data_IF_252794312265
#
_entry.id   IF_252794312265
#
_cell.length_a   1.000
_cell.length_b   1.000
_cell.length_c   1.000
_cell.angle_alpha   90.00
_cell.angle_beta   90.00
_cell.angle_gamma   90.00
#
_symmetry.space_group_name_H-M   'P 1'
#
loop_
_entity.id
_entity.type
_entity.pdbx_description
1 polymer ?
#
# COMPACT_ATOMS: atom_id res chain seq x y z
N UNK A 1 8.41 -0.02 48.74
CA UNK A 1 8.54 1.61 49.48
C UNK A 1 7.70 1.91 48.17
N UNK A 2 6.70 2.62 47.96
CA UNK A 2 5.62 3.15 48.93
C UNK A 2 4.81 2.26 48.28
N UNK A 3 3.20 2.23 49.19
CA UNK A 3 2.10 2.19 49.21
C UNK A 3 1.33 3.21 49.07
N UNK A 4 0.07 3.72 48.24
CA UNK A 4 -0.69 4.82 48.50
C UNK A 4 -1.87 4.15 48.04
N UNK A 5 -2.41 4.34 49.19
CA UNK A 5 -4.20 3.49 49.63
C UNK A 5 -4.95 4.88 49.38
N UNK A 6 -6.44 5.19 48.77
CA UNK A 6 -7.38 5.91 49.48
C UNK A 6 -8.15 5.51 47.87
N UNK A 7 -9.27 4.42 49.14
CA UNK A 7 -10.85 4.86 49.67
C UNK A 7 -11.93 5.10 48.69
N UNK A 8 -12.61 4.48 49.21
CA UNK A 8 -14.27 4.23 48.36
C UNK A 8 -14.77 4.92 49.10
N UNK A 9 -15.70 5.77 48.12
CA UNK A 9 -16.90 6.35 48.79
C UNK A 9 -17.90 6.35 48.61
N UNK A 10 -18.97 5.74 49.08
CA UNK A 10 -20.17 5.16 48.73
C UNK A 10 -21.22 6.09 49.16
N UNK A 11 -22.11 6.43 48.31
CA UNK A 11 -23.39 7.32 48.62
C UNK A 11 -24.79 6.95 47.95
N UNK A 12 -25.36 6.39 48.96
CA UNK A 12 -26.66 6.14 49.29
C UNK A 12 -27.79 7.47 48.79
N UNK A 13 -28.36 7.22 47.87
CA UNK A 13 -29.55 8.05 47.71
C UNK A 13 -31.24 7.74 47.98
N UNK A 14 -31.45 7.39 48.58
CA UNK A 14 -33.12 6.87 48.87
C UNK A 14 -34.26 8.11 48.40
N UNK A 15 -34.80 7.46 46.80
CA UNK A 15 -35.76 8.90 46.86
C UNK A 15 -37.18 8.29 46.47
N UNK A 16 -38.14 8.35 47.56
CA UNK A 16 -39.08 8.89 47.15
C UNK A 16 -40.19 8.05 46.02
N UNK A 17 -41.13 6.98 46.54
CA UNK A 17 -42.06 6.83 45.38
C UNK A 17 -43.33 7.97 45.79
N UNK A 18 -43.87 8.22 44.31
CA UNK A 18 -44.77 9.09 44.11
C UNK A 18 -45.92 8.32 43.72
N UNK A 19 -46.91 8.18 44.09
CA UNK A 19 -48.10 7.69 43.25
C UNK A 19 -48.75 8.32 43.04
N UNK A 20 -48.97 8.22 40.91
CA UNK A 20 -49.68 9.30 40.06
C UNK A 20 -51.37 8.86 39.78
N UNK A 21 -52.07 9.53 40.35
CA UNK A 21 -53.49 9.04 39.73
C UNK A 21 -54.08 8.56 38.76
N UNK A 22 -54.80 7.54 38.35
CA UNK A 22 -55.41 7.03 36.98
C UNK A 22 -56.12 8.00 36.81
N UNK A 23 -56.20 8.78 35.83
CA UNK A 23 -56.50 9.64 34.97
C UNK A 23 -56.74 9.20 33.47
N UNK A 24 -58.25 9.25 33.34
CA UNK A 24 -59.09 8.39 31.85
C UNK A 24 -58.66 9.35 30.45
N UNK A 25 -57.92 8.47 29.54
CA UNK A 25 -57.92 8.47 28.40
C UNK A 25 -59.07 8.14 27.53
N UNK A 26 -59.58 9.08 27.68
CA UNK A 26 -60.67 8.67 26.36
C UNK A 26 -60.82 9.88 25.44
N UNK A 27 -60.75 10.10 24.04
CA UNK A 27 -60.72 10.99 23.23
C UNK A 27 -59.87 11.30 22.90
N UNK A 28 -58.97 11.00 21.71
CA UNK A 28 -58.09 11.68 20.61
C UNK A 28 -56.62 11.00 20.10
N UNK A 29 -57.44 9.88 19.55
CA UNK A 29 -56.86 9.11 18.64
C UNK A 29 -57.83 9.24 17.06
N UNK A 30 -57.65 10.31 16.23
CA UNK A 30 -57.34 10.17 15.34
C UNK A 30 -56.58 11.10 14.00
N UNK A 31 -55.63 11.68 13.96
CA UNK A 31 -55.02 12.43 13.26
C UNK A 31 -53.48 12.76 12.98
N UNK A 32 -52.29 11.48 14.45
CA UNK A 32 -51.43 11.64 14.39
C UNK A 32 -50.52 10.60 13.68
N UNK A 33 -51.13 9.95 13.23
CA UNK A 33 -50.62 8.51 12.35
C UNK A 33 -49.92 8.84 10.84
N UNK A 34 -49.84 10.06 10.78
CA UNK A 34 -48.76 10.48 9.40
C UNK A 34 -47.84 11.29 9.26
N UNK A 35 -47.74 11.53 10.58
CA UNK A 35 -45.91 11.98 10.42
C UNK A 35 -44.85 11.54 11.29
N UNK A 36 -45.18 10.49 12.34
CA UNK A 36 -43.91 9.90 12.81
C UNK A 36 -43.63 9.00 11.97
N UNK A 37 -44.12 8.12 11.06
CA UNK A 37 -43.15 7.09 9.88
C UNK A 37 -42.01 8.35 8.99
N UNK A 38 -42.18 9.54 9.28
CA UNK A 38 -41.29 10.38 8.44
C UNK A 38 -40.47 10.81 9.53
N UNK A 39 -40.60 10.76 10.61
CA UNK A 39 -39.81 10.94 11.94
C UNK A 39 -38.75 9.60 12.17
N UNK A 40 -39.21 8.80 11.72
CA UNK A 40 -38.43 7.52 11.84
C UNK A 40 -37.64 7.34 10.76
N UNK A 41 -37.94 7.49 9.78
CA UNK A 41 -37.23 7.05 8.52
C UNK A 41 -36.21 8.43 8.38
N UNK A 42 -36.18 9.49 9.03
CA UNK A 42 -35.33 10.83 9.04
C UNK A 42 -34.42 10.19 10.18
N UNK A 43 -34.85 9.72 10.91
CA UNK A 43 -33.86 9.40 12.41
C UNK A 43 -32.98 8.19 11.82
N UNK A 44 -33.04 7.06 10.92
CA UNK A 44 -32.43 6.21 10.37
C UNK A 44 -31.02 6.58 9.92
N UNK A 45 -31.70 7.57 9.12
CA UNK A 45 -30.35 8.32 8.10
C UNK A 45 -29.92 8.88 8.56
N UNK A 46 -30.37 9.75 9.77
CA UNK A 46 -29.17 10.78 10.77
C UNK A 46 -28.31 9.94 11.16
N UNK A 47 -28.59 8.38 11.64
CA UNK A 47 -27.75 7.75 12.61
C UNK A 47 -26.91 6.84 11.65
N UNK A 48 -27.30 6.70 10.37
CA UNK A 48 -25.86 6.15 9.49
C UNK A 48 -24.85 7.02 8.90
N UNK A 49 -25.29 8.50 8.60
CA UNK A 49 -24.56 9.71 8.14
C UNK A 49 -23.57 9.90 9.66
N UNK A 50 -24.10 9.95 11.13
CA UNK A 50 -23.30 10.02 11.89
C UNK A 50 -22.37 9.36 12.16
N UNK A 51 -22.81 7.84 11.71
CA UNK A 51 -21.57 7.05 11.36
C UNK A 51 -20.40 6.86 10.81
N UNK A 52 -20.58 7.27 9.16
CA UNK A 52 -20.31 7.89 8.49
C UNK A 52 -19.18 8.34 8.66
N UNK A 53 -19.34 9.39 9.09
CA UNK A 53 -18.81 10.81 9.63
C UNK A 53 -17.98 10.85 11.12
N UNK A 54 -18.14 9.96 11.80
CA UNK A 54 -17.29 9.42 12.73
C UNK A 54 -16.22 8.40 12.47
N UNK A 55 -16.45 7.48 11.32
CA UNK A 55 -15.39 6.56 10.91
C UNK A 55 -14.44 7.64 10.18
N UNK A 56 -14.76 8.54 9.01
CA UNK A 56 -14.32 9.86 8.38
C UNK A 56 -13.34 10.63 9.66
N UNK A 57 -14.19 11.16 10.27
CA UNK A 57 -13.01 11.71 11.43
C UNK A 57 -12.36 10.66 12.62
N UNK A 58 -11.93 9.71 12.86
CA UNK A 58 -11.56 8.74 13.32
C UNK A 58 -10.09 8.31 11.83
N UNK A 59 -10.75 8.09 10.81
CA UNK A 59 -9.41 7.94 9.70
C UNK A 59 -9.02 9.10 9.94
N UNK A 60 -9.21 10.66 9.62
CA UNK A 60 -8.80 11.72 9.60
C UNK A 60 -7.21 12.02 10.90
N UNK A 61 -8.29 11.43 12.18
CA UNK A 61 -6.95 11.54 12.78
C UNK A 61 -5.64 10.76 12.73
N UNK A 62 -6.10 9.61 12.39
CA UNK A 62 -5.10 8.37 12.26
C UNK A 62 -4.05 9.05 10.97
N UNK A 63 -4.82 9.50 9.94
CA UNK A 63 -3.76 9.89 8.66
C UNK A 63 -2.94 11.40 9.40
N UNK A 64 -3.64 11.72 10.11
CA UNK A 64 -2.52 13.03 10.84
C UNK A 64 -1.28 12.75 11.31
N UNK A 65 -1.86 11.73 12.21
CA UNK A 65 -0.67 11.06 13.43
C UNK A 65 0.36 10.14 12.52
N UNK A 66 -0.47 9.65 11.29
CA UNK A 66 0.54 8.61 10.59
C UNK A 66 1.34 9.68 9.91
N UNK A 67 1.19 10.60 9.09
CA UNK A 67 2.00 11.69 8.56
C UNK A 67 2.93 12.64 9.29
N UNK A 68 2.38 13.28 10.37
CA UNK A 68 3.39 13.39 11.23
C UNK A 68 4.94 12.45 12.29
N UNK A 69 4.35 10.96 12.00
CA UNK A 69 5.26 9.88 12.14
C UNK A 69 5.71 10.04 11.00
N UNK A 70 5.51 10.20 9.82
CA UNK A 70 6.03 10.30 8.39
C UNK A 70 6.89 10.84 8.35
N UNK A 71 6.55 12.11 8.63
CA UNK A 71 7.55 13.32 8.82
C UNK A 71 8.68 13.04 9.34
N UNK A 72 8.51 12.53 10.64
CA UNK A 72 9.73 12.04 11.26
C UNK A 72 10.66 11.18 11.28
N UNK A 73 10.39 10.14 9.73
CA UNK A 73 10.97 9.37 9.50
C UNK A 73 11.74 9.91 8.35
N UNK A 74 11.11 10.78 7.18
CA UNK A 74 11.91 11.46 6.40
C UNK A 74 13.18 11.66 6.60
N UNK A 75 13.98 12.06 7.19
CA UNK A 75 15.54 11.79 7.03
C UNK A 75 16.14 10.85 7.10
N UNK A 76 15.47 9.46 8.30
CA UNK A 76 16.18 8.24 7.66
C UNK A 76 15.84 7.83 6.37
N UNK A 77 14.24 8.04 5.96
CA UNK A 77 14.00 7.96 4.59
C UNK A 77 15.07 7.91 3.48
N UNK A 78 15.87 9.28 3.84
CA UNK A 78 17.28 9.72 3.40
C UNK A 78 18.58 8.75 2.89
N UNK A 79 18.58 7.94 3.90
CA UNK A 79 19.55 6.75 3.90
C UNK A 79 19.33 5.70 2.61
N UNK A 80 18.52 5.48 2.24
CA UNK A 80 17.68 4.71 1.53
C UNK A 80 18.18 4.54 -0.56
N UNK A 81 17.62 5.56 -0.54
CA UNK A 81 18.44 6.19 -1.90
C UNK A 81 19.95 6.23 -1.85
N UNK A 82 20.12 6.58 -0.78
CA UNK A 82 21.91 6.65 -1.09
C UNK A 82 22.69 5.70 -0.61
N UNK A 83 22.19 4.58 0.00
CA UNK A 83 22.21 2.93 -0.33
C UNK A 83 22.31 2.22 -1.16
N UNK A 84 21.05 2.64 -2.03
CA UNK A 84 20.87 2.41 -3.27
C UNK A 84 21.98 2.84 -4.14
N UNK A 85 22.75 4.06 -4.02
CA UNK A 85 23.12 4.69 -4.64
C UNK A 85 24.31 4.01 -4.75
N UNK A 86 25.23 3.95 -3.27
CA UNK A 86 26.15 3.63 -2.84
C UNK A 86 26.33 2.16 -3.45
N UNK A 87 25.58 1.41 -3.25
CA UNK A 87 25.88 0.10 -3.30
C UNK A 87 25.79 -0.12 -5.04
N UNK A 88 24.97 0.36 -5.82
CA UNK A 88 25.09 0.16 -7.54
C UNK A 88 26.60 1.06 -7.63
N UNK A 89 27.07 1.95 -6.88
CA UNK A 89 28.49 2.56 -7.22
C UNK A 89 29.39 1.76 -7.15
N UNK A 90 29.43 1.05 -5.84
CA UNK A 90 30.08 -0.31 -5.22
C UNK A 90 30.06 -1.25 -6.42
N UNK A 91 29.40 -1.88 -6.90
CA UNK A 91 28.97 -2.79 -7.86
C UNK A 91 30.11 -2.63 -9.24
N UNK A 92 29.85 -1.21 -9.60
CA UNK A 92 30.60 -1.11 -10.69
C UNK A 92 32.30 -0.74 -10.43
N UNK A 93 32.70 -0.68 -9.02
CA UNK A 93 34.29 0.01 -8.73
C UNK A 93 33.94 1.68 -8.78
N UNK A 94 33.54 2.32 -8.70
CA UNK A 94 33.54 3.66 -8.87
C UNK A 94 32.53 4.31 -7.60
N UNK A 95 33.16 3.87 -6.36
CA UNK A 95 32.60 4.46 -5.09
C UNK A 95 32.91 5.63 -4.75
N UNK A 96 34.20 6.60 -5.39
CA UNK A 96 34.37 8.08 -5.19
C UNK A 96 33.81 8.98 -5.36
N UNK A 97 32.44 8.27 -6.38
CA UNK A 97 31.48 9.40 -6.89
C UNK A 97 30.32 9.36 -6.26
N UNK A 98 29.83 8.69 -5.61
CA UNK A 98 29.13 8.75 -4.14
C UNK A 98 29.39 10.35 -3.33
N UNK A 99 30.13 10.34 -2.71
CA UNK A 99 30.37 11.57 -2.68
C UNK A 99 29.74 12.58 -2.96
N UNK A 100 30.90 13.02 -4.03
CA UNK A 100 30.61 13.95 -5.21
C UNK A 100 29.12 13.93 -5.79
N UNK A 101 28.48 12.82 -6.18
CA UNK A 101 27.18 12.75 -6.31
C UNK A 101 26.13 13.91 -5.29
N UNK A 102 26.47 12.91 -3.65
CA UNK A 102 25.34 13.39 -3.24
C UNK A 102 25.67 14.52 -2.42
N UNK A 103 27.10 15.24 -2.77
CA UNK A 103 27.08 16.88 -2.16
C UNK A 103 26.89 17.53 -2.85
N UNK A 104 26.56 17.10 -4.37
CA UNK A 104 26.18 18.18 -5.13
C UNK A 104 24.54 18.85 -5.05
N UNK A 105 24.07 20.11 -4.98
CA UNK A 105 23.05 20.47 -4.69
C UNK A 105 21.85 20.06 -4.86
N UNK A 106 21.91 19.65 -6.64
CA UNK A 106 21.36 18.91 -7.43
C UNK A 106 20.61 17.55 -7.14
N UNK A 107 21.88 16.85 -6.63
CA UNK A 107 22.10 15.20 -6.52
C UNK A 107 21.15 15.11 -4.91
N UNK A 108 21.40 16.06 -4.14
CA UNK A 108 21.06 16.50 -2.99
C UNK A 108 19.15 16.31 -2.91
N UNK A 109 18.61 17.22 -3.91
CA UNK A 109 17.49 17.47 -4.51
C UNK A 109 17.03 16.26 -5.00
N UNK A 110 17.82 15.69 -6.00
CA UNK A 110 17.21 14.34 -6.27
C UNK A 110 17.13 13.20 -5.54
N UNK A 111 17.38 12.97 -4.15
CA UNK A 111 18.01 12.04 -2.97
C UNK A 111 16.54 12.37 -2.33
N UNK A 112 16.23 13.49 -1.99
CA UNK A 112 14.89 14.16 -1.64
C UNK A 112 13.66 13.41 -2.28
N UNK A 113 13.63 13.56 -3.33
CA UNK A 113 12.67 13.83 -3.93
C UNK A 113 12.46 11.99 -4.29
N UNK A 114 13.42 11.25 -4.43
CA UNK A 114 13.45 9.94 -4.56
C UNK A 114 12.98 9.45 -2.91
N UNK A 115 13.79 9.83 -1.77
CA UNK A 115 13.13 9.62 -0.38
C UNK A 115 11.54 9.96 -0.53
N UNK A 116 11.09 11.14 -0.92
CA UNK A 116 9.58 11.19 -0.46
C UNK A 116 8.86 10.45 -0.99
N UNK A 117 9.53 9.98 -2.51
CA UNK A 117 8.48 9.05 -3.40
C UNK A 117 8.46 7.66 -2.53
N UNK A 118 9.60 6.66 -2.08
CA UNK A 118 9.48 5.67 -1.46
C UNK A 118 9.15 5.75 -0.33
N UNK A 119 8.88 7.16 0.92
CA UNK A 119 8.28 6.73 1.48
C UNK A 119 6.89 7.12 1.09
N UNK A 120 6.34 7.68 0.55
CA UNK A 120 5.09 7.70 -0.13
C UNK A 120 4.98 6.47 -0.32
N UNK A 121 5.43 5.69 -1.19
CA UNK A 121 5.25 4.66 -1.60
C UNK A 121 4.78 3.66 -0.02
N UNK A 122 5.52 3.51 0.54
CA UNK A 122 5.98 2.35 1.37
C UNK A 122 4.57 2.89 2.85
N UNK A 123 4.23 4.42 2.73
CA UNK A 123 3.18 5.04 3.26
C UNK A 123 1.97 4.51 2.52
N UNK A 124 2.21 4.39 1.15
CA UNK A 124 0.48 3.71 0.89
C UNK A 124 0.79 2.45 0.85
N UNK A 125 1.68 1.14 1.46
CA UNK A 125 1.77 0.04 1.14
C UNK A 125 1.15 -0.03 2.89
N UNK A 126 1.77 0.85 3.72
CA UNK A 126 1.12 0.21 5.23
C UNK A 126 -0.01 1.08 5.43
N UNK A 127 -0.26 2.25 5.27
CA UNK A 127 -1.35 2.88 5.78
C UNK A 127 -2.63 2.68 5.00
N UNK A 128 -2.72 2.23 3.90
CA UNK A 128 -4.04 1.85 3.07
C UNK A 128 -4.61 1.13 3.87
N UNK A 129 -3.59 -0.34 4.09
CA UNK A 129 -4.31 -1.69 4.40
C UNK A 129 -4.94 -1.10 5.60
N UNK A 130 -4.35 -0.34 6.53
CA UNK A 130 -4.41 -0.13 7.96
C UNK A 130 -5.74 0.42 8.54
N UNK A 131 -6.43 1.77 7.20
CA UNK A 131 -6.78 2.61 7.33
C UNK A 131 -8.32 1.83 7.25
N UNK A 132 -8.26 0.72 6.43
CA UNK A 132 -9.42 -0.31 6.12
C UNK A 132 -9.34 -1.04 7.71
N UNK A 133 -8.77 -1.42 8.02
CA UNK A 133 -8.55 -2.28 9.99
C UNK A 133 -9.39 -1.80 10.63
N UNK A 134 -8.99 -0.27 10.77
CA UNK A 134 -9.41 0.39 11.76
C UNK A 134 -10.94 0.77 11.84
N UNK A 135 -11.56 1.15 10.91
CA UNK A 135 -12.92 0.94 10.65
C UNK A 135 -13.25 -0.65 11.06
N UNK A 136 -12.73 -1.74 10.65
CA UNK A 136 -13.30 -3.22 11.26
C UNK A 136 -13.05 -3.01 12.72
N UNK A 137 -12.20 -2.70 12.89
CA UNK A 137 -12.00 -2.66 15.01
C UNK A 137 -13.27 -2.24 15.74
N UNK A 138 -13.35 -0.86 14.86
CA UNK A 138 -14.21 -0.66 15.72
C UNK A 138 -15.68 -0.99 15.66
N UNK A 139 -16.23 -1.90 14.50
CA UNK A 139 -17.27 -2.24 14.19
C UNK A 139 -17.31 -3.81 15.52
N UNK A 140 -16.27 -4.37 15.04
CA UNK A 140 -16.21 -5.37 16.53
C UNK A 140 -16.40 -5.11 17.56
N UNK A 141 -15.65 -3.99 17.66
CA UNK A 141 -15.20 -3.46 19.45
C UNK A 141 -16.86 -3.19 19.86
N UNK A 142 -18.12 -2.38 18.78
CA UNK A 142 -19.10 -1.90 18.88
C UNK A 142 -19.80 -3.01 19.08
N UNK A 143 -20.12 -4.49 18.45
CA UNK A 143 -20.39 -5.55 18.55
C UNK A 143 -20.28 -5.97 20.21
N UNK A 144 -19.40 -5.73 20.87
CA UNK A 144 -18.49 -6.53 21.97
C UNK A 144 -18.48 -5.32 23.12
N UNK A 145 -19.18 -4.31 22.94
CA UNK A 145 -19.18 -3.46 24.31
C UNK A 145 -20.37 -3.70 25.50
N UNK A 146 -21.13 -4.67 24.63
CA UNK A 146 -22.64 -4.91 25.66
C UNK A 146 -22.62 -6.31 26.44
N UNK A 147 -21.37 -7.18 26.29
CA UNK A 147 -21.52 -8.28 26.41
C UNK A 147 -20.34 -9.27 27.42
N UNK A 148 -20.41 -9.30 28.14
CA UNK A 148 -18.37 -10.01 29.09
C UNK A 148 -18.97 -11.28 28.44
N UNK A 149 -18.28 -11.28 27.57
CA UNK A 149 -18.11 -12.87 26.46
C UNK A 149 -17.31 -13.50 27.06
N UNK A 150 -17.49 -15.14 27.15
CA UNK A 150 -16.93 -15.98 27.65
C UNK A 150 -15.38 -15.59 26.75
N UNK A 151 -13.94 -15.83 27.85
CA UNK A 151 -12.78 -16.10 26.51
C UNK A 151 -13.07 -16.95 25.42
N UNK A 152 -13.47 -18.02 25.42
CA UNK A 152 -13.63 -19.33 24.36
C UNK A 152 -14.28 -18.61 23.16
N UNK A 153 -15.17 -17.24 23.69
CA UNK A 153 -16.05 -17.24 21.79
C UNK A 153 -14.81 -16.05 21.38
N UNK A 154 -14.14 -15.15 22.19
CA UNK A 154 -13.45 -14.06 21.86
C UNK A 154 -11.64 -14.18 20.77
N UNK A 155 -11.55 -16.28 21.39
CA UNK A 155 -10.60 -16.54 20.58
C UNK A 155 -11.25 -17.37 19.80
N UNK A 156 -12.24 -18.10 19.55
CA UNK A 156 -13.09 -17.91 18.06
C UNK A 156 -13.30 -16.90 17.11
N UNK A 157 -13.37 -15.73 17.30
CA UNK A 157 -13.95 -14.60 16.84
C UNK A 157 -12.80 -14.04 16.57
N UNK A 158 -11.51 -13.91 17.31
CA UNK A 158 -9.99 -13.68 16.29
C UNK A 158 -9.57 -14.71 15.25
N UNK A 159 -9.82 -15.82 14.99
CA UNK A 159 -9.54 -16.63 14.30
C UNK A 159 -10.14 -16.56 12.99
N UNK A 160 -11.58 -16.36 13.80
CA UNK A 160 -12.24 -16.17 12.21
C UNK A 160 -11.97 -14.96 11.50
N UNK A 161 -11.64 -13.80 12.17
CA UNK A 161 -11.09 -12.81 11.94
C UNK A 161 -9.52 -12.71 11.11
N UNK A 162 -8.83 -13.13 11.99
CA UNK A 162 -7.65 -13.32 11.19
C UNK A 162 -7.80 -14.02 9.57
N UNK A 163 -8.37 -15.14 10.04
CA UNK A 163 -8.73 -16.36 8.93
C UNK A 163 -9.43 -14.81 7.35
N UNK A 164 -10.46 -13.98 7.90
CA UNK A 164 -10.99 -13.67 6.73
C UNK A 164 -9.84 -12.51 6.47
N UNK A 165 -9.19 -11.83 6.90
CA UNK A 165 -8.06 -11.06 6.23
C UNK A 165 -6.77 -11.45 6.02
N UNK A 166 -6.51 -12.55 6.01
CA UNK A 166 -5.36 -13.54 5.35
C UNK A 166 -5.79 -14.23 4.14
N UNK A 167 -7.43 -14.37 3.91
CA UNK A 167 -7.95 -15.24 2.74
C UNK A 167 -8.23 -14.75 1.73
N UNK A 168 -8.98 -13.44 1.84
CA UNK A 168 -9.31 -12.48 1.30
C UNK A 168 -8.12 -11.97 0.17
N UNK A 169 -6.57 -11.33 0.90
CA UNK A 169 -6.12 -10.87 0.13
C UNK A 169 -5.32 -12.04 -0.94
N UNK A 170 -5.37 -13.33 -0.44
CA UNK A 170 -4.62 -14.19 -1.16
C UNK A 170 -5.54 -14.92 -2.01
N UNK A 171 -6.85 -14.59 -2.15
CA UNK A 171 -8.20 -15.00 -3.22
C UNK A 171 -7.63 -13.87 -4.26
N UNK A 172 -7.30 -12.81 -3.87
CA UNK A 172 -7.02 -11.51 -4.96
C UNK A 172 -6.53 -11.66 -5.52
N UNK A 173 -5.37 -12.11 -4.66
CA UNK A 173 -3.68 -12.22 -5.36
C UNK A 173 -3.65 -13.41 -6.47
N UNK A 174 -4.16 -14.34 -5.88
CA UNK A 174 -4.43 -15.87 -7.62
C UNK A 174 -5.20 -15.32 -8.36
N UNK A 175 -6.55 -14.91 -8.02
CA UNK A 175 -7.28 -14.24 -9.02
C UNK A 175 -6.29 -13.33 -10.22
N UNK A 176 -6.18 -12.46 -9.41
CA UNK A 176 -5.27 -11.20 -10.29
C UNK A 176 -4.44 -12.12 -10.89
N UNK A 177 -3.67 -13.26 -10.54
CA UNK A 177 -2.68 -14.37 -11.23
C UNK A 177 -2.82 -14.71 -12.09
N UNK A 178 -3.85 -15.61 -12.10
CA UNK A 178 -4.74 -16.41 -12.96
C UNK A 178 -5.33 -15.44 -13.99
N UNK A 179 -6.23 -14.78 -13.77
CA UNK A 179 -6.81 -13.25 -14.66
C UNK A 179 -5.36 -13.25 -15.91
N UNK A 180 -4.66 -12.38 -15.13
CA UNK A 180 -3.77 -11.48 -16.27
C UNK A 180 -2.70 -12.75 -17.12
N UNK A 181 -1.65 -13.63 -16.03
CA UNK A 181 -0.69 -14.75 -16.49
C UNK A 181 -2.02 -16.03 -17.55
N UNK A 182 -2.86 -16.54 -16.87
CA UNK A 182 -3.08 -17.97 -17.43
C UNK A 182 -3.91 -17.41 -18.91
N UNK A 183 -5.33 -16.31 -18.28
CA UNK A 183 -5.88 -15.65 -19.05
C UNK A 183 -6.02 -14.60 -20.30
N UNK A 184 -4.76 -14.31 -19.94
CA UNK A 184 -4.45 -13.60 -20.79
C UNK A 184 -5.58 -12.24 -20.48
N UNK A 185 -6.03 -11.71 -19.76
CA UNK A 185 -7.07 -10.75 -19.57
C UNK A 185 -6.64 -9.17 -19.73
N UNK A 186 -7.39 -8.15 -20.26
CA UNK A 186 -6.77 -6.81 -19.65
C UNK A 186 -7.21 -6.55 -19.21
N UNK A 187 -6.00 -5.99 -18.25
CA UNK A 187 -5.65 -5.24 -16.78
C UNK A 187 -6.69 -4.83 -16.07
N UNK A 188 -8.12 -4.02 -16.89
CA UNK A 188 -8.98 -3.89 -15.94
C UNK A 188 -9.95 -4.75 -15.75
N UNK A 189 -10.18 -5.52 -16.95
CA UNK A 189 -11.12 -6.92 -16.63
C UNK A 189 -10.61 -7.87 -15.43
N UNK A 190 -9.48 -8.04 -15.38
CA UNK A 190 -8.45 -8.74 -14.42
C UNK A 190 -9.22 -7.99 -12.97
N UNK A 191 -9.16 -6.69 -12.92
CA UNK A 191 -9.08 -5.83 -11.71
C UNK A 191 -10.48 -5.86 -11.15
N UNK A 192 -11.38 -5.74 -12.05
CA UNK A 192 -12.96 -5.85 -12.18
C UNK A 192 -13.10 -7.47 -11.60
N UNK A 193 -12.83 -8.33 -11.99
CA UNK A 193 -12.96 -9.88 -11.75
C UNK A 193 -12.03 -10.20 -10.54
N UNK A 194 -10.92 -9.59 -10.45
CA UNK A 194 -10.35 -9.92 -8.74
C UNK A 194 -11.29 -9.27 -8.02
N UNK A 195 -12.14 -7.85 -7.95
CA UNK A 195 -12.61 -7.39 -6.77
C UNK A 195 -13.62 -8.27 -7.00
N UNK A 196 -15.03 -8.41 -7.81
CA UNK A 196 -15.93 -9.44 -7.90
C UNK A 196 -15.80 -10.97 -7.00
N UNK A 197 -14.85 -11.77 -7.14
CA UNK A 197 -14.52 -13.18 -6.80
C UNK A 197 -14.27 -13.00 -5.35
N UNK A 198 -13.36 -11.64 -4.72
CA UNK A 198 -12.98 -11.73 -3.98
C UNK A 198 -13.76 -11.16 -2.96
N UNK A 199 -14.85 -10.38 -3.13
CA UNK A 199 -15.83 -9.51 -2.40
C UNK A 199 -16.99 -11.21 -2.63
N UNK A 200 -17.51 -12.10 -3.07
CA UNK A 200 -17.82 -13.57 -3.17
C UNK A 200 -17.39 -14.47 -2.39
N UNK A 201 -15.99 -14.17 -2.14
CA UNK A 201 -15.30 -15.13 -1.23
C UNK A 201 -15.64 -14.67 0.12
N UNK A 202 -15.17 -13.15 0.45
CA UNK A 202 -15.67 -12.64 1.53
C UNK A 202 -16.94 -12.99 2.03
N UNK A 203 -17.80 -12.24 1.55
CA UNK A 203 -19.14 -12.19 1.87
C UNK A 203 -19.21 -13.81 1.93
N UNK A 204 -19.04 -15.06 1.11
CA UNK A 204 -19.26 -16.69 1.47
C UNK A 204 -19.00 -16.75 2.58
N UNK A 205 -17.88 -16.43 2.93
CA UNK A 205 -17.19 -16.91 4.45
C UNK A 205 -17.29 -15.69 5.93
N UNK A 206 -18.35 -14.88 5.63
CA UNK A 206 -18.88 -14.45 6.50
C UNK A 206 -20.12 -14.83 7.08
N UNK A 207 -21.01 -15.07 5.83
CA UNK A 207 -22.08 -15.91 5.61
C UNK A 207 -22.14 -17.11 6.02
N UNK A 208 -20.99 -18.10 6.35
CA UNK A 208 -20.82 -19.63 6.59
C UNK A 208 -20.13 -19.55 7.84
N UNK A 209 -20.01 -18.38 8.55
CA UNK A 209 -19.75 -17.99 9.93
C UNK A 209 -20.57 -17.58 10.47
N UNK A 210 -21.58 -17.13 10.45
CA UNK A 210 -22.77 -16.04 10.24
C UNK A 210 -23.20 -16.36 12.05
N UNK A 211 -23.20 -17.67 12.68
CA UNK A 211 -23.17 -18.13 13.63
C UNK A 211 -22.84 -17.67 14.45
N UNK A 212 -21.49 -16.90 14.46
CA UNK A 212 -20.52 -16.36 15.69
C UNK A 212 -20.68 -15.09 15.31
N UNK A 213 -20.85 -14.21 14.44
CA UNK A 213 -21.40 -12.85 14.16
C UNK A 213 -23.12 -12.42 14.97
N UNK A 214 -23.78 -13.64 14.45
CA UNK A 214 -25.29 -13.02 14.90
C UNK A 214 -25.52 -13.50 16.28
N UNK A 215 -25.02 -14.73 16.84
CA UNK A 215 -25.57 -15.03 18.37
C UNK A 215 -25.86 -13.87 19.16
N UNK A 216 -25.14 -12.53 19.09
CA UNK A 216 -24.93 -11.31 19.73
C UNK A 216 -26.16 -10.71 19.40
N UNK A 217 -26.46 -10.15 18.54
CA UNK A 217 -27.84 -9.63 18.61
C UNK A 217 -28.99 -9.66 18.72
N UNK A 218 -29.00 -11.25 18.87
CA UNK A 218 -30.48 -11.68 19.33
C UNK A 218 -30.64 -11.67 21.31
N UNK A 219 -29.17 -11.52 21.21
CA UNK A 219 -29.22 -11.35 22.79
C UNK A 219 -29.80 -9.91 23.13
N UNK A 220 -29.31 -8.39 22.34
CA UNK A 220 -30.09 -7.63 23.10
C UNK A 220 -30.88 -7.02 22.21
N UNK A 221 -31.80 -7.76 21.35
CA UNK A 221 -33.27 -7.56 21.00
C UNK A 221 -34.10 -7.51 22.41
N UNK A 222 -34.65 -6.30 22.70
CA UNK A 222 -35.46 -6.34 23.92
C UNK A 222 -36.68 -6.84 23.40
N UNK A 223 -37.10 -7.79 24.25
CA UNK A 223 -38.42 -8.53 24.55
C UNK A 223 -39.57 -7.40 24.41
N UNK A 224 -39.27 -6.73 23.63
CA UNK A 224 -40.32 -5.79 22.95
C UNK A 224 -41.75 -6.45 22.40
N UNK A 225 -42.71 -7.06 23.00
CA UNK A 225 -44.00 -7.84 23.37
C UNK A 225 -44.53 -6.38 21.94
N UNK A 226 -44.81 -7.56 20.73
CA UNK A 226 -45.25 -7.61 19.78
C UNK A 226 -46.80 -7.18 19.79
N UNK A 227 -46.97 -6.07 19.71
CA UNK A 227 -48.59 -5.63 19.02
C UNK A 227 -48.95 -5.58 18.02
N UNK A 228 -49.29 -6.42 17.49
CA UNK A 228 -49.76 -7.14 15.74
C UNK A 228 -50.29 -5.40 15.80
N UNK A 229 -49.72 -4.94 14.04
CA UNK A 229 -50.52 -3.77 13.62
C UNK A 229 -52.21 -4.16 13.01
N UNK A 230 -53.32 -3.89 13.24
CA UNK A 230 -54.23 -4.70 12.26
C UNK A 230 -54.25 -3.65 10.75
N UNK A 231 -53.85 -4.46 9.97
CA UNK A 231 -54.08 -4.39 8.56
C UNK A 231 -55.16 -4.16 8.16
N UNK A 232 -55.44 -3.12 7.57
CA UNK A 232 -56.29 -2.35 6.44
C UNK A 232 -55.68 -2.45 5.01
N UNK A 233 -56.63 -2.81 3.99
CA UNK A 233 -56.52 -2.95 2.66
C UNK A 233 -56.52 -1.88 1.87
N UNK A 234 -55.11 -1.54 1.05
CA UNK A 234 -54.67 -0.30 0.01
C UNK A 234 -53.89 -1.29 -0.82
N UNK A 235 -53.99 -2.03 -1.81
CA UNK A 235 -52.82 -3.15 -2.68
C UNK A 235 -52.25 -2.25 -3.96
N UNK A 236 -52.01 -1.20 -4.10
CA UNK A 236 -51.31 -0.51 -5.51
C UNK A 236 -49.92 0.00 -4.56
N UNK A 237 -49.80 0.65 -3.46
CA UNK A 237 -48.94 1.16 -2.76
C UNK A 237 -47.70 -0.38 -1.71
N UNK A 238 -48.73 -1.12 -1.93
CA UNK A 238 -48.30 -2.27 -1.78
C UNK A 238 -46.44 -3.32 -1.96
N UNK A 239 -46.71 -2.72 -3.72
CA UNK A 239 -45.84 -3.21 -4.14
C UNK A 239 -44.46 -2.81 -4.36
N UNK A 240 -44.86 -0.49 -4.38
CA UNK A 240 -43.28 -0.85 -4.12
C UNK A 240 -43.12 -0.50 -2.20
N UNK A 241 -44.09 -0.28 -1.63
CA UNK A 241 -43.66 -0.36 -0.04
C UNK A 241 -43.23 -2.14 0.25
N UNK A 242 -43.76 -2.93 -0.35
CA UNK A 242 -43.06 -4.40 -0.09
C UNK A 242 -41.74 -4.66 -0.99
N UNK A 243 -41.44 -4.14 -1.89
CA UNK A 243 -40.04 -3.94 -2.44
C UNK A 243 -39.22 -2.88 -1.08
N UNK A 244 -39.35 -2.02 -0.72
CA UNK A 244 -38.81 -1.21 0.36
C UNK A 244 -38.50 -1.78 1.25
N UNK A 245 -39.85 -2.19 2.01
CA UNK A 245 -39.38 -3.02 3.01
C UNK A 245 -38.49 -4.37 2.66
N UNK A 246 -38.71 -5.38 1.95
CA UNK A 246 -37.88 -6.26 1.85
C UNK A 246 -36.69 -5.97 1.45
N UNK A 247 -36.18 -4.80 0.93
CA UNK A 247 -34.91 -4.30 0.61
C UNK A 247 -34.66 -3.45 2.42
N UNK A 248 -35.29 -3.46 3.01
CA UNK A 248 -34.76 -2.19 4.19
C UNK A 248 -34.40 -3.61 5.49
N UNK A 249 -35.76 -4.65 5.28
CA UNK A 249 -35.09 -5.78 6.55
C UNK A 249 -33.88 -6.94 6.06
N UNK A 250 -33.68 -6.79 4.71
CA UNK A 250 -32.20 -7.78 4.19
C UNK A 250 -31.56 -6.61 4.27
N UNK A 251 -31.20 -5.07 4.08
CA UNK A 251 -30.50 -4.30 4.57
C UNK A 251 -29.96 -4.65 6.43
N UNK A 252 -31.01 -4.45 6.64
CA UNK A 252 -31.02 -4.76 8.64
C UNK A 252 -30.28 -6.12 8.33
N UNK A 253 -30.81 -7.37 8.11
CA UNK A 253 -30.04 -8.85 8.54
C UNK A 253 -28.45 -8.65 7.48
N UNK A 254 -28.61 -8.36 6.58
CA UNK A 254 -27.37 -8.50 5.47
C UNK A 254 -26.34 -7.41 5.64
N UNK A 255 -26.92 -5.95 6.14
CA UNK A 255 -26.07 -4.95 6.35
C UNK A 255 -24.70 -5.28 6.38
N UNK A 256 -24.58 -5.68 8.32
CA UNK A 256 -23.33 -6.00 8.74
C UNK A 256 -22.85 -6.67 8.05
N UNK A 257 -22.83 -7.71 7.56
CA UNK A 257 -22.21 -8.85 6.65
C UNK A 257 -21.84 -8.37 5.35
N UNK A 258 -22.55 -7.58 5.02
CA UNK A 258 -21.85 -6.70 3.96
C UNK A 258 -20.79 -5.72 4.06
N UNK A 259 -20.71 -5.15 5.11
CA UNK A 259 -19.46 -4.00 5.65
C UNK A 259 -18.73 -4.83 6.25
N UNK A 260 -18.76 -6.32 6.77
CA UNK A 260 -17.88 -6.74 7.34
C UNK A 260 -16.84 -7.71 6.02
N UNK A 261 -17.82 -7.75 5.09
CA UNK A 261 -16.67 -8.16 3.57
C UNK A 261 -16.56 -7.31 2.69
N UNK A 262 -16.84 -6.19 2.90
CA UNK A 262 -16.47 -5.29 1.84
C UNK A 262 -14.96 -4.42 2.64
N UNK A 263 -14.64 -3.95 4.02
CA UNK A 263 -13.49 -3.77 4.30
C UNK A 263 -12.25 -4.51 4.27
N UNK A 264 -12.02 -6.23 4.53
CA UNK A 264 -11.11 -7.04 4.33
C UNK A 264 -10.76 -6.97 2.25
N UNK A 265 -11.74 -6.46 2.05
CA UNK A 265 -12.00 -6.44 0.40
C UNK A 265 -11.46 -5.34 -0.36
N UNK A 266 -11.34 -4.29 0.46
CA UNK A 266 -10.61 -2.69 0.20
C UNK A 266 -9.33 -2.75 0.80
N UNK A 267 -9.08 -3.69 1.88
CA UNK A 267 -7.72 -4.11 2.12
C UNK A 267 -6.70 -4.83 1.13
N UNK A 268 -7.55 -5.80 -0.11
CA UNK A 268 -6.79 -6.38 -0.72
C UNK A 268 -6.49 -5.95 -1.96
N UNK A 269 -7.42 -5.03 -2.13
CA UNK A 269 -7.51 -4.00 -3.23
C UNK A 269 -6.41 -2.92 -3.15
N UNK A 270 -5.79 -2.62 -2.22
CA UNK A 270 -4.19 -2.12 -1.20
C UNK A 270 -3.36 -2.87 -2.07
N UNK A 271 -2.91 -3.79 -2.33
CA UNK A 271 -2.05 -4.26 -2.00
C UNK A 271 -1.95 -4.23 -3.88
N UNK A 272 -3.04 -3.40 -5.04
CA UNK A 272 -2.66 -3.83 -6.06
C UNK A 272 -1.62 -2.93 -6.56
N UNK A 273 -1.10 -1.62 -5.70
CA UNK A 273 -0.47 -1.33 -5.99
C UNK A 273 1.46 -1.50 -6.31
N UNK A 274 1.69 -2.91 -5.39
CA UNK A 274 3.06 -3.23 -5.24
C UNK A 274 3.09 -4.41 -6.22
N UNK A 275 2.01 -4.86 -6.28
CA UNK A 275 1.92 -5.79 -7.37
C UNK A 275 1.99 -5.51 -9.06
N UNK A 276 1.49 -4.48 -9.16
CA UNK A 276 1.44 -3.32 -10.15
C UNK A 276 3.49 -3.09 -10.75
N UNK A 277 3.80 -2.81 -9.27
CA UNK A 277 5.37 -2.64 -9.47
C UNK A 277 5.83 -4.11 -9.65
N UNK A 278 5.80 -4.75 -9.37
CA UNK A 278 5.97 -6.01 -9.51
C UNK A 278 5.76 -7.05 -11.22
N UNK A 279 4.95 -6.49 -11.66
CA UNK A 279 4.80 -6.88 -13.26
C UNK A 279 5.99 -6.56 -13.95
N UNK A 280 6.01 -5.13 -13.39
CA UNK A 280 6.95 -3.99 -14.52
C UNK A 280 8.47 -4.69 -14.18
N UNK A 281 8.95 -5.21 -13.25
CA UNK A 281 9.53 -5.48 -12.78
C UNK A 281 10.65 -7.34 -13.35
N UNK A 282 9.30 -7.82 -13.83
CA UNK A 282 9.60 -9.19 -14.63
C UNK A 282 9.12 -9.09 -15.80
N UNK A 283 9.99 -8.85 -16.72
CA UNK A 283 9.81 -9.18 -17.79
C UNK A 283 9.38 -10.39 -18.39
N UNK A 284 8.20 -11.05 -18.79
CA UNK A 284 7.67 -12.20 -19.08
C UNK A 284 8.47 -12.66 -20.36
N UNK A 285 8.90 -12.21 -21.20
CA UNK A 285 10.07 -12.63 -22.62
C UNK A 285 11.22 -13.01 -22.04
N UNK A 286 11.54 -13.22 -20.45
CA UNK A 286 12.83 -13.79 -19.96
C UNK A 286 12.70 -15.15 -19.38
N UNK A 287 11.12 -15.12 -18.76
CA UNK A 287 11.05 -16.21 -17.58
C UNK A 287 9.58 -16.49 -18.29
N UNK A 288 9.89 -18.47 -19.04
CA UNK A 288 8.38 -18.88 -19.21
C UNK A 288 7.27 -18.57 -18.50
N UNK A 289 6.06 -18.64 -18.95
CA UNK A 289 4.80 -18.50 -18.18
C UNK A 289 4.52 -19.19 -16.64
N UNK A 290 4.93 -19.80 -16.48
CA UNK A 290 4.86 -20.76 -15.07
C UNK A 290 5.69 -19.68 -14.07
N UNK A 291 6.90 -19.43 -14.79
CA UNK A 291 7.91 -18.94 -13.88
C UNK A 291 7.73 -17.49 -13.39
N UNK A 292 6.97 -16.86 -14.54
CA UNK A 292 6.15 -15.23 -13.85
C UNK A 292 5.55 -15.57 -13.36
N UNK A 293 4.45 -16.46 -13.12
CA UNK A 293 2.96 -17.31 -12.58
C UNK A 293 3.62 -17.40 -10.64
N UNK A 294 4.86 -17.88 -10.72
CA UNK A 294 5.11 -18.28 -9.28
C UNK A 294 5.86 -17.01 -8.97
N UNK A 295 6.96 -16.45 -9.65
CA UNK A 295 7.02 -14.90 -8.96
C UNK A 295 6.34 -14.01 -8.83
N UNK A 296 5.19 -14.11 -9.57
CA UNK A 296 3.89 -13.04 -9.26
C UNK A 296 3.36 -13.30 -7.64
N UNK A 297 2.76 -14.50 -8.05
CA UNK A 297 2.74 -15.11 -6.95
C UNK A 297 3.42 -15.19 -5.57
N UNK A 298 4.70 -14.98 -5.21
CA UNK A 298 5.85 -14.79 -4.25
C UNK A 298 5.40 -13.11 -4.06
N UNK A 299 5.70 -12.34 -5.33
CA UNK A 299 5.92 -10.73 -4.74
C UNK A 299 4.15 -10.40 -4.20
N UNK A 300 3.05 -11.24 -5.10
CA UNK A 300 1.76 -10.81 -3.77
C UNK A 300 1.55 -11.26 -3.02
N UNK A 301 2.00 -12.63 -2.53
CA UNK A 301 2.16 -12.87 -0.41
C UNK A 301 3.23 -12.11 -0.23
N UNK A 302 4.32 -11.85 -0.91
CA UNK A 302 5.53 -10.86 -0.13
C UNK A 302 4.30 -9.20 0.46
N UNK A 303 3.61 -9.01 -1.00
CA UNK A 303 2.96 -7.41 -0.46
C UNK A 303 1.84 -7.56 0.80
N UNK A 304 1.25 -8.90 0.76
CA UNK A 304 0.88 -8.93 2.30
C UNK A 304 1.63 -8.73 3.82
N UNK A 305 2.50 -8.85 3.46
CA UNK A 305 3.29 -8.07 4.44
C UNK A 305 3.48 -7.01 4.73
N UNK A 306 3.03 -5.55 3.99
CA UNK A 306 2.47 -4.80 4.28
C UNK A 306 1.09 -4.47 4.76
N UNK A 307 0.56 -5.46 5.58
CA UNK A 307 -0.76 -5.54 5.84
C UNK A 307 -0.27 -5.97 7.49
N UNK A 308 0.65 -6.56 7.77
CA UNK A 308 0.85 -7.08 8.96
C UNK A 308 0.64 -5.93 10.27
N UNK A 309 0.78 -4.92 10.26
CA UNK A 309 0.79 -3.78 11.44
C UNK A 309 -1.05 -3.88 11.47
N UNK A 310 -1.58 -3.55 10.23
CA UNK A 310 -3.36 -3.11 10.42
C UNK A 310 -3.98 -4.29 10.96
N UNK A 311 -3.56 -5.72 10.39
CA UNK A 311 -4.23 -6.90 10.86
C UNK A 311 -3.77 -6.79 12.55
N UNK A 312 -2.24 -6.82 13.00
CA UNK A 312 -2.16 -7.10 14.44
C UNK A 312 -3.17 -5.91 14.93
N UNK A 313 -2.89 -4.43 14.82
CA UNK A 313 -3.82 -3.70 15.23
C UNK A 313 -5.42 -4.57 15.59
N UNK A 314 -5.85 -4.87 14.41
CA UNK A 314 -7.40 -5.15 14.42
C UNK A 314 -7.24 -6.77 15.55
N UNK A 315 -6.32 -7.46 15.66
CA UNK A 315 -6.46 -8.75 16.52
C UNK A 315 -6.26 -8.64 17.96
N UNK A 316 -5.38 -7.08 18.21
CA UNK A 316 -5.22 -6.69 19.42
C UNK A 316 -6.78 -5.94 20.12
N UNK A 317 -7.44 -5.47 19.29
CA UNK A 317 -8.54 -5.00 19.75
C UNK A 317 -9.56 -5.83 20.00
N UNK A 318 -9.66 -6.69 18.88
CA UNK A 318 -10.81 -8.10 19.01
C UNK A 318 -10.47 -8.60 20.38
N UNK A 319 -9.34 -8.85 20.75
CA UNK A 319 -8.49 -9.51 22.02
C UNK A 319 -9.38 -8.93 23.24
N UNK A 320 -9.77 -7.15 23.05
CA UNK A 320 -10.09 -6.64 24.09
C UNK A 320 -8.88 -5.79 25.15
N UNK A 321 -7.74 -5.62 24.08
CA UNK A 321 -6.66 -4.80 24.30
C UNK A 321 -7.07 -3.85 24.73
N UNK A 322 -6.51 -2.86 25.46
CA UNK A 322 -6.46 -0.90 25.40
C UNK A 322 -5.85 -0.90 23.73
N UNK A 323 -6.07 0.35 23.60
CA UNK A 323 -6.32 1.20 22.18
C UNK A 323 -3.99 1.64 22.66
N UNK A 324 -3.92 1.93 23.95
CA UNK A 324 -2.66 2.18 23.85
C UNK A 324 -1.46 0.19 24.11
N UNK A 325 -2.24 -0.65 23.81
CA UNK A 325 -1.74 -1.61 24.06
C UNK A 325 -1.14 -2.23 22.44
N UNK A 326 -2.67 -2.08 21.65
CA UNK A 326 -2.35 -2.17 20.16
C UNK A 326 -1.72 -1.21 19.92
N UNK A 327 -1.68 0.03 19.59
CA UNK A 327 -0.58 0.61 19.16
C UNK A 327 0.48 0.54 19.25
N UNK A 328 0.87 0.35 20.44
CA UNK A 328 2.55 -0.71 20.77
C UNK A 328 3.32 -1.42 19.92
N UNK A 329 1.67 -2.66 19.93
CA UNK A 329 2.44 -3.77 19.11
C UNK A 329 2.15 -3.74 17.63
N UNK A 330 1.10 -2.35 17.29
CA UNK A 330 1.22 -1.85 15.71
C UNK A 330 2.48 -0.87 15.63
N UNK A 331 2.91 -0.27 16.18
CA UNK A 331 4.28 0.38 16.19
C UNK A 331 5.42 -0.81 15.84
N UNK A 332 5.79 -1.63 16.57
CA UNK A 332 6.43 -2.60 16.88
C UNK A 332 6.60 -3.54 15.68
N UNK A 333 5.25 -4.15 15.02
CA UNK A 333 5.25 -4.70 14.33
C UNK A 333 5.38 -4.35 12.86
N UNK A 334 5.30 -2.71 12.74
CA UNK A 334 5.31 -1.83 11.27
C UNK A 334 7.21 -1.58 11.48
N UNK A 335 7.74 -1.41 12.38
CA UNK A 335 9.34 -0.95 12.43
C UNK A 335 10.15 -2.69 11.72
N UNK A 336 9.76 -3.72 12.92
CA UNK A 336 10.04 -4.61 12.09
C UNK A 336 10.07 -4.93 10.65
N UNK A 337 8.33 -5.18 10.55
CA UNK A 337 8.52 -5.70 8.67
C UNK A 337 9.08 -4.56 7.80
N UNK A 338 9.19 -3.19 8.28
CA UNK A 338 8.94 -2.36 7.50
C UNK A 338 10.94 -2.33 7.30
N UNK A 339 11.50 -2.89 8.39
CA UNK A 339 13.13 -3.14 8.38
C UNK A 339 13.51 -4.37 7.22
N UNK A 340 12.50 -5.37 7.50
CA UNK A 340 12.56 -6.77 6.33
C UNK A 340 12.40 -6.24 5.08
N UNK A 341 11.15 -5.96 4.90
CA UNK A 341 11.01 -5.35 3.52
C UNK A 341 12.09 -4.54 2.83
N UNK A 342 12.56 -3.42 3.46
CA UNK A 342 13.63 -2.55 3.09
C UNK A 342 15.13 -3.36 2.79
N UNK A 343 15.13 -4.21 4.08
CA UNK A 343 16.59 -4.78 3.78
C UNK A 343 16.18 -5.77 2.88
N UNK A 344 15.14 -6.34 2.16
CA UNK A 344 15.11 -7.25 1.28
C UNK A 344 15.05 -5.82 -0.43
N UNK A 345 14.70 -4.93 -0.58
CA UNK A 345 14.98 -4.28 -1.49
C UNK A 345 15.96 -3.96 -1.64
N UNK A 346 17.14 -3.04 -0.70
CA UNK A 346 18.35 -3.17 -1.01
C UNK A 346 19.44 -4.54 -1.35
N UNK A 347 18.87 -5.52 -1.05
CA UNK A 347 19.90 -6.65 -1.20
C UNK A 347 19.03 -7.22 -2.88
N UNK A 348 17.86 -6.97 -3.01
CA UNK A 348 17.92 -7.46 -4.79
C UNK A 348 18.27 -6.34 -5.66
N UNK A 349 19.31 -6.41 -6.08
CA UNK A 349 19.84 -5.84 -7.48
C UNK A 349 18.99 -5.59 -8.41
N UNK A 350 17.88 -6.16 -9.05
CA UNK A 350 17.20 -5.74 -10.14
C UNK A 350 16.14 -4.19 -9.57
N UNK A 351 15.81 -4.09 -8.42
CA UNK A 351 15.20 -3.38 -8.14
C UNK A 351 16.30 -2.24 -8.37
N UNK A 352 17.67 -1.87 -7.53
CA UNK A 352 18.36 -0.60 -8.13
C UNK A 352 18.48 -0.07 -8.79
N UNK A 353 18.62 -1.41 -10.17
CA UNK A 353 19.13 -1.30 -11.72
C UNK A 353 17.78 -0.62 -12.61
N UNK A 354 16.54 -0.96 -12.14
CA UNK A 354 15.38 -0.48 -12.47
C UNK A 354 15.44 0.89 -11.73
N UNK A 355 15.27 1.46 -10.64
CA UNK A 355 15.38 2.48 -10.39
C UNK A 355 16.16 3.75 -11.01
N UNK A 356 17.59 3.40 -11.06
CA UNK A 356 18.18 3.86 -11.81
C UNK A 356 18.56 4.45 -13.33
N UNK A 357 17.35 2.90 -14.07
CA UNK A 357 17.33 3.69 -15.55
C UNK A 357 16.03 4.49 -15.62
N UNK A 358 14.72 4.35 -14.80
CA UNK A 358 13.50 4.94 -14.77
C UNK A 358 14.19 6.37 -14.74
N UNK A 359 14.94 7.48 -13.58
CA UNK A 359 15.47 7.74 -13.68
C UNK A 359 16.57 8.83 -14.58
N UNK A 360 17.29 7.79 -15.38
CA UNK A 360 17.67 7.96 -16.18
C UNK A 360 19.22 7.87 -16.34
N UNK A 361 19.98 7.67 -14.63
CA UNK A 361 21.31 7.81 -14.83
C UNK A 361 22.04 6.34 -15.37
N UNK A 362 21.13 5.45 -16.06
CA UNK A 362 21.90 4.28 -16.38
C UNK A 362 20.96 4.75 -18.13
N UNK A 363 22.26 4.18 -18.97
CA UNK A 363 21.07 4.21 -20.51
C UNK A 363 22.26 3.12 -21.09
N UNK A 364 21.38 2.37 -21.88
CA UNK A 364 21.85 1.17 -22.49
C UNK A 364 22.50 1.56 -23.82
N UNK A 365 22.30 2.92 -24.57
CA UNK A 365 22.01 3.38 -25.95
C UNK A 365 23.44 3.97 -26.05
N UNK A 366 24.59 3.77 -26.90
CA UNK A 366 25.62 4.82 -27.23
C UNK A 366 24.91 6.30 -27.21
N UNK A 367 25.78 7.58 -26.98
CA UNK A 367 25.56 8.83 -27.19
C UNK A 367 26.74 9.44 -28.06
N UNK A 368 26.32 10.28 -28.69
CA UNK A 368 27.83 11.39 -29.08
C UNK A 368 27.80 12.72 -28.22
N UNK A 369 28.73 12.73 -27.92
CA UNK A 369 29.38 14.27 -26.73
C UNK A 369 29.97 15.18 -27.62
N UNK A 370 29.56 16.37 -27.53
CA UNK A 370 30.54 16.95 -27.98
C UNK A 370 31.68 17.47 -26.62
N UNK A 371 32.76 17.88 -26.72
CA UNK A 371 33.52 17.76 -25.92
C UNK A 371 33.69 19.29 -25.73
N UNK A 372 33.73 20.37 -24.51
CA UNK A 372 33.69 21.32 -24.51
C UNK A 372 35.42 21.69 -24.23
N UNK A 373 35.65 20.93 -23.36
CA UNK A 373 37.11 21.10 -23.04
C UNK A 373 38.35 19.75 -23.56
N UNK A 374 39.62 20.52 -24.18
CA UNK A 374 40.09 20.40 -25.04
C UNK A 374 41.05 19.19 -23.83
N UNK A 375 41.10 19.65 -22.58
CA UNK A 375 42.13 18.18 -21.93
C UNK A 375 41.61 17.09 -21.08
N UNK A 376 40.18 16.88 -21.71
CA UNK A 376 39.41 15.62 -21.23
C UNK A 376 39.37 14.99 -22.74
N UNK A 377 40.21 15.38 -24.14
CA UNK A 377 40.53 14.17 -25.22
C UNK A 377 41.50 13.36 -24.68
N UNK A 378 42.75 14.08 -24.28
CA UNK A 378 43.83 12.85 -23.45
C UNK A 378 43.17 11.98 -22.35
N UNK A 379 42.17 11.84 -21.85
CA UNK A 379 41.76 11.25 -20.98
C UNK A 379 40.62 10.12 -21.38
N UNK A 380 40.30 10.64 -22.37
CA UNK A 380 38.88 9.68 -23.24
C UNK A 380 40.16 8.88 -24.40
N UNK A 381 40.88 9.17 -24.96
CA UNK A 381 41.77 8.33 -25.86
C UNK A 381 42.86 7.37 -24.94
N UNK A 382 43.04 7.63 -23.86
CA UNK A 382 43.45 6.90 -22.15
C UNK A 382 42.81 5.27 -22.17
N UNK A 383 41.47 5.68 -22.39
CA UNK A 383 40.35 4.80 -21.70
C UNK A 383 40.22 4.30 -23.66
N UNK A 384 40.35 4.25 -24.31
CA UNK A 384 40.48 3.94 -25.68
C UNK A 384 38.74 4.30 -25.95
N UNK A 385 37.66 5.51 -25.46
CA UNK A 385 37.02 6.06 -26.35
C UNK A 385 37.40 6.22 -27.53
N UNK A 386 36.52 6.13 -28.58
CA UNK A 386 36.70 6.72 -29.55
C UNK A 386 36.03 8.60 -29.78
N UNK A 387 37.32 9.49 -30.17
CA UNK A 387 36.94 10.56 -30.05
C UNK A 387 37.68 11.45 -31.33
N UNK A 388 36.25 11.62 -32.44
CA UNK A 388 36.86 12.61 -33.78
C UNK A 388 36.53 13.61 -33.63
N UNK A 389 38.04 14.42 -34.23
CA UNK A 389 37.57 16.46 -34.84
C UNK A 389 36.89 16.44 -35.83
N UNK A 390 36.30 17.41 -35.61
CA UNK A 390 35.21 17.96 -36.51
C UNK A 390 36.11 18.13 -37.94
N UNK A 391 35.32 17.31 -38.71
CA UNK A 391 36.23 17.44 -40.21
C UNK A 391 36.44 18.91 -40.62
N UNK A 392 35.71 20.08 -39.98
CA UNK A 392 36.19 21.62 -40.89
C UNK A 392 36.07 22.47 -40.01
N UNK A 393 37.32 23.08 -39.37
CA UNK A 393 37.88 24.37 -38.65
C UNK A 393 37.21 25.48 -39.47
N UNK A 394 36.01 26.14 -39.71
CA UNK A 394 36.18 27.24 -39.92
C UNK A 394 37.72 28.21 -39.31
N UNK A 395 37.78 28.95 -40.33
CA UNK A 395 39.43 29.44 -39.87
C UNK A 395 39.33 30.36 -38.74
N UNK A 396 39.78 30.47 -37.86
CA UNK A 396 39.27 30.87 -36.67
C UNK A 396 38.55 30.33 -35.05
N UNK A 397 37.69 29.17 -35.67
CA UNK A 397 36.76 28.77 -34.39
C UNK A 397 37.77 27.44 -34.05
N UNK A 398 37.92 27.09 -32.15
CA UNK A 398 38.49 26.43 -31.98
C UNK A 398 37.88 24.72 -32.51
N UNK A 399 38.74 23.91 -32.69
CA UNK A 399 38.45 22.44 -33.25
C UNK A 399 37.70 21.56 -32.25
N UNK A 400 36.03 21.65 -32.78
CA UNK A 400 35.46 20.64 -31.99
C UNK A 400 35.77 19.51 -31.71
N UNK A 401 35.45 18.65 -30.61
CA UNK A 401 35.99 16.73 -31.20
C UNK A 401 34.83 16.83 -30.41
N UNK A 402 34.25 15.21 -30.74
CA UNK A 402 33.21 14.46 -30.89
C UNK A 402 33.41 13.04 -30.23
N UNK A 403 33.26 12.69 -29.28
CA UNK A 403 33.24 11.75 -28.23
C UNK A 403 31.71 10.65 -28.80
N UNK A 404 32.16 9.15 -28.86
CA UNK A 404 31.53 8.15 -29.59
C UNK A 404 31.04 7.48 -27.59
N UNK A 405 30.59 7.59 -26.61
CA UNK A 405 30.21 6.39 -25.98
C UNK A 405 28.98 5.92 -24.88
N UNK A 406 29.16 5.42 -24.14
CA UNK A 406 28.06 4.51 -23.68
C UNK A 406 28.19 5.39 -22.46
N UNK A 407 26.92 6.03 -21.35
CA UNK A 407 26.66 6.40 -19.78
C UNK A 407 26.68 5.43 -18.92
N UNK A 408 27.54 4.55 -18.08
CA UNK A 408 27.57 4.26 -17.28
C UNK A 408 26.40 4.59 -15.95
N UNK A 409 26.84 5.76 -15.82
CA UNK A 409 26.25 6.42 -14.79
C UNK A 409 25.88 8.26 -15.22
N UNK A 410 24.97 8.82 -14.74
CA UNK A 410 24.67 9.97 -15.01
C UNK A 410 23.85 10.33 -13.49
N UNK A 411 24.51 10.88 -12.88
CA UNK A 411 23.77 11.98 -12.02
C UNK A 411 24.35 12.57 -12.03
N UNK A 412 23.60 14.13 -11.50
CA UNK A 412 23.57 15.13 -11.97
C UNK A 412 25.03 16.26 -11.75
N UNK A 413 25.39 16.51 -13.26
CA UNK A 413 26.67 16.82 -13.37
C UNK A 413 28.20 15.70 -13.44
N UNK A 414 27.79 14.80 -12.31
CA UNK A 414 28.78 13.93 -12.81
C UNK A 414 28.49 12.59 -13.66
N UNK A 415 29.21 12.59 -14.58
CA UNK A 415 28.87 11.67 -15.51
C UNK A 415 29.91 10.07 -15.79
N UNK A 416 29.39 8.97 -15.82
CA UNK A 416 30.89 8.07 -16.47
C UNK A 416 30.18 7.34 -17.70
N UNK A 417 31.60 7.96 -18.23
CA UNK A 417 31.75 7.35 -20.06
C UNK A 417 32.02 6.39 -19.44
N UNK A 418 31.82 5.29 -20.47
CA UNK A 418 32.20 4.03 -21.11
C UNK A 418 32.34 3.72 -22.19
N UNK A 419 33.85 3.10 -22.63
CA UNK A 419 33.62 2.61 -23.71
C UNK A 419 32.85 1.63 -24.64
N UNK A 420 33.17 0.60 -23.99
CA UNK A 420 32.13 -0.88 -23.96
C UNK A 420 30.19 -0.58 -23.50
N UNK A 421 29.34 -1.54 -24.22
CA UNK A 421 28.14 -1.27 -23.78
C UNK A 421 28.05 -2.72 -22.42
N UNK A 422 27.29 -2.12 -21.92
CA UNK A 422 27.22 -3.40 -20.65
C UNK A 422 25.43 -3.91 -20.17
N UNK A 423 25.63 -5.00 -20.36
CA UNK A 423 24.43 -6.06 -20.55
C UNK A 423 23.66 -6.34 -18.74
N UNK A 424 22.85 -4.95 -18.64
CA UNK A 424 22.67 -5.01 -17.25
C UNK A 424 21.69 -6.02 -17.54
N UNK A 425 20.74 -6.39 -18.37
CA UNK A 425 19.78 -7.22 -18.27
C UNK A 425 20.38 -8.59 -17.71
N UNK A 426 21.56 -9.00 -18.02
CA UNK A 426 22.09 -10.20 -18.01
C UNK A 426 23.09 -10.49 -16.79
N UNK A 427 23.43 -9.03 -16.12
CA UNK A 427 23.63 -8.34 -14.81
C UNK A 427 23.18 -8.33 -13.76
N UNK A 428 21.90 -8.15 -13.82
CA UNK A 428 20.68 -8.20 -12.60
C UNK A 428 19.78 -9.82 -12.83
N UNK A 429 19.90 -10.19 -13.77
CA UNK A 429 19.19 -11.37 -14.18
C UNK A 429 18.99 -12.31 -12.59
N UNK A 430 17.95 -12.04 -12.25
CA UNK A 430 17.27 -13.07 -11.17
C UNK A 430 17.35 -14.75 -11.38
N UNK A 431 18.07 -15.09 -12.62
CA UNK A 431 18.25 -16.66 -12.84
C UNK A 431 19.51 -17.03 -12.12
N UNK A 432 18.83 -18.05 -10.69
CA UNK A 432 20.25 -18.86 -9.89
C UNK A 432 20.37 -19.83 -10.31
N UNK A 433 21.22 -19.80 -12.20
CA UNK A 433 21.71 -20.85 -12.28
C UNK A 433 22.75 -21.26 -11.83
N UNK A 434 23.29 -22.83 -11.50
CA UNK A 434 24.32 -23.04 -10.25
C UNK A 434 25.84 -22.58 -11.56
N UNK A 435 25.90 -21.83 -12.27
CA UNK A 435 27.23 -21.07 -13.15
C UNK A 435 26.57 -19.42 -13.44
N UNK A 436 26.01 -18.99 -13.05
CA UNK A 436 25.09 -17.63 -13.29
C UNK A 436 26.06 -16.56 -12.43
N UNK A 437 26.30 -17.03 -11.39
CA UNK A 437 26.76 -16.12 -10.20
C UNK A 437 27.79 -15.65 -10.73
N UNK A 438 28.77 -16.85 -11.16
CA UNK A 438 30.21 -16.29 -11.21
C UNK A 438 30.56 -15.47 -12.64
N UNK A 439 29.63 -16.17 -13.72
CA UNK A 439 29.17 -14.83 -14.85
C UNK A 439 29.23 -13.56 -14.55
N UNK A 440 27.74 -13.74 -13.84
CA UNK A 440 27.55 -12.00 -12.98
C UNK A 440 28.63 -11.20 -12.14
N UNK A 441 29.73 -11.81 -11.28
CA UNK A 441 30.61 -11.37 -10.76
C UNK A 441 31.29 -10.97 -11.94
N UNK A 442 31.74 -11.79 -12.95
CA UNK A 442 32.85 -11.50 -13.55
C UNK A 442 32.53 -10.06 -14.54
N UNK A 443 31.32 -10.42 -14.86
CA UNK A 443 30.54 -9.28 -15.25
C UNK A 443 30.70 -7.61 -14.99
N UNK A 444 30.77 -7.70 -13.48
CA UNK A 444 30.18 -6.70 -12.44
C UNK A 444 31.71 -6.28 -12.80
N UNK A 445 32.96 -7.31 -11.99
CA UNK A 445 33.87 -6.83 -12.19
C UNK A 445 34.06 -6.09 -13.16
N UNK A 446 34.17 -6.06 -14.20
CA UNK A 446 34.07 -5.25 -15.84
C UNK A 446 33.53 -3.76 -16.29
N UNK A 447 32.69 -3.97 -14.89
CA UNK A 447 31.61 -2.60 -14.99
C UNK A 447 32.27 -1.14 -15.51
N UNK A 448 33.04 -1.49 -14.72
CA UNK A 448 33.93 0.06 -14.44
C UNK A 448 34.94 -0.12 -15.25
N UNK A 449 35.76 -0.96 -16.02
CA UNK A 449 36.77 -1.17 -16.66
C UNK A 449 36.45 -0.17 -18.21
N UNK A 450 37.82 0.80 -18.06
CA UNK A 450 37.36 2.07 -19.69
C UNK A 450 36.47 2.92 -19.63
N UNK A 451 36.57 2.99 -18.17
CA UNK A 451 35.41 4.52 -18.41
C UNK A 451 36.23 5.27 -17.78
N UNK A 452 35.58 6.51 -18.01
CA UNK A 452 36.24 8.21 -17.19
C UNK A 452 35.52 9.10 -16.67
N UNK A 453 35.66 9.36 -15.59
CA UNK A 453 34.78 10.11 -15.14
C UNK A 453 34.49 11.59 -16.02
N UNK A 454 33.90 12.23 -15.96
CA UNK A 454 33.47 13.33 -16.91
C UNK A 454 32.46 14.38 -16.03
N UNK A 455 32.35 15.64 -16.19
CA UNK A 455 31.42 16.86 -15.90
C UNK A 455 30.80 17.06 -16.57
N UNK A 456 29.54 17.31 -16.65
CA UNK A 456 28.61 18.15 -17.45
C UNK A 456 28.79 19.22 -18.08
N UNK A 457 30.01 20.02 -17.67
CA UNK A 457 30.17 21.46 -17.92
C UNK A 457 31.28 21.26 -19.18
N UNK A 458 31.66 19.71 -19.00
CA UNK A 458 33.14 19.62 -19.85
C UNK A 458 32.38 19.02 -20.87
N UNK A 459 31.12 18.33 -21.14
CA UNK A 459 30.60 18.23 -22.47
C UNK A 459 29.40 18.16 -22.35
N UNK A 460 28.75 18.44 -23.84
CA UNK A 460 27.37 18.23 -24.36
C UNK A 460 27.17 17.38 -25.25
N UNK A 461 25.80 16.51 -24.48
CA UNK A 461 25.12 15.74 -25.53
C UNK A 461 24.71 15.90 -26.85
N UNK A 462 24.97 15.57 -27.50
CA UNK A 462 24.04 15.78 -28.83
C UNK A 462 22.59 14.97 -28.85
N UNK A 463 22.03 15.21 -28.80
CA UNK A 463 20.74 14.36 -29.35
C UNK A 463 20.53 14.40 -30.70
N UNK A 464 20.52 12.92 -31.21
CA UNK A 464 20.45 12.71 -32.42
C UNK A 464 18.46 12.96 -32.65
N UNK A 465 18.50 14.50 -33.22
CA UNK A 465 17.36 14.31 -33.61
C UNK A 465 17.18 13.23 -34.83
N UNK A 466 16.30 12.82 -35.35
CA UNK A 466 16.78 11.85 -36.78
C UNK A 466 16.88 11.90 -37.55
N UNK A 467 18.38 12.49 -38.44
CA UNK A 467 19.11 12.44 -38.92
C UNK A 467 19.20 10.96 -39.78
N UNK A 468 18.28 10.64 -40.48
CA UNK A 468 18.16 9.62 -41.12
C UNK A 468 18.76 9.51 -42.59
#
# INVERSE_FOLDING_TARGET
MNAGVSTVEESRQSGNGGMVPAGTCSGAIETLTSTEDRDGARSEVKISIKRVLSLYTAGLSIAQDSLDVAWKFAPVCLFFPAMLLWSYLRKIGWEPLFAESVVSISGFVVMIVAAVVLLFAVFLQFFLPSLFSGPAAAIHEEIHRGTDLDLPIRKSMRRVVRALYLMVPLVWITTLNVTVIAFELPPGISVVAGILVTYVVAAGYVTLRRDIFLRQQEKEAPVSQCRAPHMSRSRILSVCWWGSQFLRESFKYWGPTLVLAFLPTLTAISLFLPMLMGLELFDGSITGKWASFAVFEVVGVGSMVGMAPGVAYLLAKVAGESTMRASKLTMIVCTFVGYAVLMGVVYFAPVTTFILRSTGAIEDRPRVYQILKPDLVAALRAVRIKVTPSGAGMEGQPQAYFAYAYTRFSFNNVLLMCKDWFPFSVADSAAWTNGGERKRAALWATAGNLCVKVRADEIRPIQRTNLR
#
